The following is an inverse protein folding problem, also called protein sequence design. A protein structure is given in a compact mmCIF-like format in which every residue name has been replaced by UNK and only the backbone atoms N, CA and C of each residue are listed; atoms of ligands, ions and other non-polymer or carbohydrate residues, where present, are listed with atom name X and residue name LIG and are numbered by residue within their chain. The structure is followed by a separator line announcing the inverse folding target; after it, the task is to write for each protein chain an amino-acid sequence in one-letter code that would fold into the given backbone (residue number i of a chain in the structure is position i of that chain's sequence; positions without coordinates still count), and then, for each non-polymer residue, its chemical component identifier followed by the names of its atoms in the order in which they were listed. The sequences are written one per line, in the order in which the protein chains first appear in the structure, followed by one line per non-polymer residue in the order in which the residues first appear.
data_IF_415996265366
#
_entry.id   IF_415996265366
#
_cell.length_a   1.000
_cell.length_b   1.000
_cell.length_c   1.000
_cell.angle_alpha   90.00
_cell.angle_beta   90.00
_cell.angle_gamma   90.00
#
_symmetry.space_group_name_H-M   'P 1'
#
loop_
_entity.id
_entity.type
_entity.pdbx_description
1 polymer ?
#
# COMPACT_ATOMS: atom_id res chain seq x y z
N UNK A 1 -5.49 -5.05 0.81
CA UNK A 1 -6.22 -3.18 1.32
C UNK A 1 -7.02 -3.02 0.33
N UNK A 2 -7.25 -2.70 -0.70
CA UNK A 2 -8.52 -2.00 -1.48
C UNK A 2 -9.93 -2.77 -1.37
N UNK A 3 -9.52 -4.13 -0.90
CA UNK A 3 -11.00 -4.53 -1.11
C UNK A 3 -11.04 -4.34 0.56
N UNK A 4 -10.06 -3.53 1.41
CA UNK A 4 -11.11 -3.59 3.10
C UNK A 4 -11.23 -1.74 2.90
N UNK A 5 -10.81 -1.38 1.99
CA UNK A 5 -11.21 0.30 1.96
C UNK A 5 -12.28 0.12 1.24
N UNK A 6 -12.85 -0.61 0.08
CA UNK A 6 -14.20 -0.89 -0.57
C UNK A 6 -14.91 -1.50 0.65
N UNK A 7 -14.60 -2.29 1.25
CA UNK A 7 -15.79 -2.80 2.64
C UNK A 7 -15.79 -1.39 3.52
N UNK A 8 -14.47 -1.00 4.14
CA UNK A 8 -14.65 -0.04 4.92
C UNK A 8 -15.46 1.24 4.36
N UNK A 9 -16.18 1.81 3.06
CA UNK A 9 -16.77 2.75 2.47
C UNK A 9 -18.55 1.84 2.45
N UNK A 10 -18.42 0.75 1.97
CA UNK A 10 -19.60 -0.20 2.46
C UNK A 10 -20.37 0.18 3.61
N UNK A 11 -19.15 -0.29 4.72
CA UNK A 11 -19.98 -0.30 5.82
C UNK A 11 -20.35 1.33 5.95
N UNK A 12 -19.84 2.05 6.07
CA UNK A 12 -20.45 3.56 6.05
C UNK A 12 -21.63 4.14 5.54
N UNK A 13 -21.99 3.02 4.37
CA UNK A 13 -23.29 3.02 3.20
C UNK A 13 -24.67 2.85 4.35
N UNK A 14 -24.26 1.68 5.44
CA UNK A 14 -24.92 1.35 6.43
C UNK A 14 -25.51 2.34 7.59
N UNK A 15 -24.78 3.62 7.66
CA UNK A 15 -24.96 4.57 8.65
C UNK A 15 -25.94 5.76 8.03
N UNK A 16 -27.35 5.73 8.60
CA UNK A 16 -28.00 6.79 7.90
C UNK A 16 -27.45 7.88 7.79
N UNK A 17 -26.48 8.46 8.58
CA UNK A 17 -25.74 9.39 8.49
C UNK A 17 -25.23 10.38 7.37
N UNK A 18 -24.76 8.95 6.40
CA UNK A 18 -23.17 9.24 5.84
C UNK A 18 -23.85 8.39 4.20
N UNK A 19 -25.02 8.31 4.16
CA UNK A 19 -25.95 7.80 2.77
C UNK A 19 -26.02 8.53 1.99
N UNK A 20 -25.93 9.74 2.24
CA UNK A 20 -25.74 10.64 1.05
C UNK A 20 -24.92 11.35 0.44
N UNK A 21 -23.28 10.95 1.11
CA UNK A 21 -22.43 11.38 0.75
C UNK A 21 -21.82 10.73 -0.50
N UNK A 22 -20.63 11.93 -1.22
CA UNK A 22 -20.47 11.22 -2.73
C UNK A 22 -19.23 10.44 -2.09
N UNK A 23 -19.05 10.05 -1.55
CA UNK A 23 -17.53 9.10 -1.29
C UNK A 23 -18.16 7.56 -1.34
N UNK A 24 -19.70 7.50 -0.37
CA UNK A 24 -20.60 6.24 -0.05
C UNK A 24 -20.83 5.64 -1.29
N UNK A 25 -21.76 7.04 -2.06
CA UNK A 25 -22.81 6.74 -3.25
C UNK A 25 -21.67 6.18 -4.56
N UNK A 26 -20.24 6.73 -4.41
CA UNK A 26 -19.49 6.42 -5.59
C UNK A 26 -18.19 6.11 -5.38
N UNK A 27 -18.26 4.85 -4.61
CA UNK A 27 -16.92 4.51 -4.26
C UNK A 27 -15.95 4.22 -5.59
N UNK A 28 -16.21 4.13 -6.81
CA UNK A 28 -15.86 3.82 -7.63
C UNK A 28 -14.85 4.86 -8.22
N UNK A 29 -15.07 6.17 -8.03
CA UNK A 29 -14.61 7.15 -8.20
C UNK A 29 -13.49 7.72 -7.15
N UNK A 30 -13.64 7.08 -5.81
CA UNK A 30 -12.55 7.02 -5.46
C UNK A 30 -11.12 6.03 -5.64
N UNK A 31 -11.48 4.98 -6.33
CA UNK A 31 -11.39 3.83 -6.62
C UNK A 31 -10.31 4.20 -7.92
N UNK A 32 -11.09 4.91 -8.84
CA UNK A 32 -10.30 5.40 -10.06
C UNK A 32 -8.78 6.66 -10.08
N UNK A 33 -9.26 7.36 -8.75
CA UNK A 33 -8.43 8.30 -8.38
C UNK A 33 -6.94 7.02 -7.65
N UNK A 34 -6.78 6.63 -7.22
CA UNK A 34 -6.22 5.27 -6.97
C UNK A 34 -5.22 5.07 -8.04
N UNK A 35 -6.09 4.91 -9.22
CA UNK A 35 -5.40 4.05 -10.56
C UNK A 35 -4.92 5.14 -11.39
N UNK A 36 -5.31 6.32 -11.16
CA UNK A 36 -4.96 7.51 -11.74
C UNK A 36 -3.42 7.98 -11.44
N UNK A 37 -3.55 7.80 -9.91
CA UNK A 37 -2.22 7.91 -9.30
C UNK A 37 -1.13 7.19 -9.68
N UNK A 38 -1.77 5.72 -9.62
CA UNK A 38 -0.48 4.82 -10.12
C UNK A 38 0.56 4.78 -11.23
N UNK A 39 -0.48 5.14 -12.42
CA UNK A 39 -0.43 5.82 -13.85
C UNK A 39 0.51 7.24 -13.70
N UNK A 40 0.03 7.87 -13.16
CA UNK A 40 1.13 9.05 -12.57
C UNK A 40 2.52 8.50 -11.69
N UNK A 41 2.69 8.21 -11.12
CA UNK A 41 3.42 7.55 -10.19
C UNK A 41 4.63 6.45 -10.95
N UNK A 42 4.12 5.82 -12.08
CA UNK A 42 5.25 4.78 -12.61
C UNK A 42 6.06 6.22 -13.64
N UNK A 43 5.22 6.85 -14.26
CA UNK A 43 6.22 7.85 -14.70
C UNK A 43 7.04 8.27 -13.94
N UNK A 44 7.06 8.95 -12.86
CA UNK A 44 7.75 9.59 -11.87
C UNK A 44 8.75 8.64 -11.35
N UNK A 45 8.68 7.27 -11.49
CA UNK A 45 9.48 6.13 -10.79
C UNK A 45 10.98 6.55 -11.28
N UNK A 46 11.53 6.08 -12.66
CA UNK A 46 12.54 6.53 -13.12
C UNK A 46 13.59 7.24 -12.78
N UNK A 47 12.86 8.59 -12.21
CA UNK A 47 13.85 9.34 -11.77
C UNK A 47 14.13 9.59 -10.53
N UNK A 48 13.37 8.85 -9.51
CA UNK A 48 13.59 8.61 -7.97
C UNK A 48 14.40 7.41 -8.21
N UNK A 49 14.36 6.34 -8.40
CA UNK A 49 14.97 5.46 -8.57
C UNK A 49 16.84 5.71 -9.22
N UNK A 50 17.22 6.91 -9.90
CA UNK A 50 18.00 7.45 -10.23
C UNK A 50 18.73 8.71 -9.26
N UNK A 51 17.78 9.00 -8.37
CA UNK A 51 18.19 9.98 -7.43
C UNK A 51 18.45 9.30 -6.26
N UNK A 52 17.72 8.24 -5.94
CA UNK A 52 17.47 8.32 -4.23
C UNK A 52 18.31 6.38 -4.57
N UNK A 53 17.84 5.74 -5.61
CA UNK A 53 18.25 4.18 -5.42
C UNK A 53 17.35 3.54 -4.94
N UNK A 54 17.36 2.53 -5.21
CA UNK A 54 16.47 0.96 -4.95
C UNK A 54 15.92 1.39 -3.33
N UNK A 55 17.00 1.08 -2.38
CA UNK A 55 16.57 1.19 -0.86
C UNK A 55 15.66 2.37 -0.69
N UNK A 56 16.31 3.62 -0.95
CA UNK A 56 15.90 4.61 -0.30
C UNK A 56 13.96 5.44 -0.81
N UNK A 57 14.03 4.60 -2.21
CA UNK A 57 12.29 4.66 -2.69
C UNK A 57 11.76 3.01 -2.22
N UNK A 58 12.11 1.69 -1.77
CA UNK A 58 11.30 1.10 -1.00
C UNK A 58 11.27 1.77 0.59
N UNK A 59 12.17 2.59 1.37
CA UNK A 59 11.45 2.83 2.67
C UNK A 59 10.99 4.11 2.26
N UNK A 60 10.84 5.22 1.41
CA UNK A 60 9.70 5.96 1.16
C UNK A 60 8.15 5.26 1.05
N UNK A 61 8.19 4.56 0.11
CA UNK A 61 6.74 3.64 -0.10
C UNK A 61 6.45 2.82 1.56
N UNK A 62 7.28 2.00 2.18
CA UNK A 62 6.70 1.95 3.08
C UNK A 62 6.58 3.26 4.33
N UNK A 63 6.84 4.10 4.33
CA UNK A 63 6.50 5.34 5.17
C UNK A 63 5.23 5.36 4.95
N UNK A 64 4.99 5.60 3.61
CA UNK A 64 3.79 5.97 2.77
C UNK A 64 2.75 5.40 3.39
N UNK A 65 3.25 3.97 3.43
CA UNK A 65 1.72 2.91 4.07
C UNK A 65 1.52 3.53 5.54
N UNK A 66 2.06 3.64 6.44
CA UNK A 66 1.92 4.17 7.63
C UNK A 66 1.40 5.31 7.31
N UNK A 67 1.46 6.35 6.77
CA UNK A 67 0.21 7.34 6.39
C UNK A 67 -1.18 7.32 5.67
N UNK A 68 -0.61 6.18 5.42
CA UNK A 68 -2.05 5.71 4.36
C UNK A 68 -3.00 4.99 5.52
N UNK A 69 -2.00 4.17 6.18
CA UNK A 69 -3.53 3.92 7.44
C UNK A 69 -3.49 4.68 8.89
N UNK A 70 -2.70 5.45 9.00
CA UNK A 70 -3.23 6.40 9.61
C UNK A 70 -4.36 7.20 9.27
N UNK A 71 -3.81 7.84 8.02
CA UNK A 71 -4.78 8.84 7.22
C UNK A 71 -6.06 8.26 7.27
N UNK A 72 -6.60 6.74 7.33
CA UNK A 72 -7.90 5.78 7.03
C UNK A 72 -7.92 5.84 8.29
N UNK A 73 -7.56 5.58 9.54
CA UNK A 73 -7.54 5.65 11.17
C UNK A 73 -8.39 7.00 11.47
N UNK A 74 -8.03 8.34 11.25
CA UNK A 74 -8.45 9.78 11.17
C UNK A 74 -9.86 10.22 10.14
N UNK A 75 -9.62 9.73 8.90
CA UNK A 75 -10.65 9.90 8.23
C UNK A 75 -11.94 9.45 7.89
N UNK A 76 -13.14 10.43 8.08
CA UNK A 76 -14.36 10.39 8.01
C UNK A 76 -14.99 10.93 6.65
N UNK A 77 -16.08 10.00 5.94
CA UNK A 77 -16.44 9.89 4.70
C UNK A 77 -17.38 11.41 5.22
N UNK A 78 -17.39 12.13 5.64
CA UNK A 78 -18.29 13.56 5.62
C UNK A 78 -17.20 14.66 5.58
N UNK A 79 -16.51 15.47 6.79
CA UNK A 79 -15.88 16.14 6.81
C UNK A 79 -14.09 16.16 6.40
N UNK A 80 -14.01 15.20 6.66
CA UNK A 80 -12.00 14.87 6.43
C UNK A 80 -12.04 13.71 5.49
N UNK A 81 -13.09 13.93 4.32
CA UNK A 81 -12.92 12.87 2.77
C UNK A 81 -11.92 13.32 2.06
N UNK A 82 -10.97 14.78 2.56
CA UNK A 82 -9.77 14.81 2.18
C UNK A 82 -8.37 13.67 2.51
N UNK A 83 -8.88 13.04 3.64
CA UNK A 83 -7.65 12.27 4.14
C UNK A 83 -8.03 11.11 3.39
N UNK A 84 -8.89 10.69 2.73
CA UNK A 84 -9.28 9.47 1.87
C UNK A 84 -8.64 9.39 0.89
N UNK A 85 -9.18 10.51 0.11
CA UNK A 85 -8.32 11.28 -1.29
C UNK A 85 -7.16 11.07 -1.26
N UNK A 86 -6.57 11.64 -0.10
CA UNK A 86 -4.76 11.83 0.35
C UNK A 86 -4.39 10.22 0.18
N UNK A 87 -5.35 9.67 1.10
CA UNK A 87 -4.88 8.03 1.28
C UNK A 87 -5.09 7.47 -0.21
N UNK A 88 -5.70 7.34 -0.63
CA UNK A 88 -5.73 7.16 -1.97
C UNK A 88 -4.60 7.27 -3.03
N UNK A 89 -4.27 8.79 -3.03
CA UNK A 89 -2.86 9.37 -3.61
C UNK A 89 -1.66 8.57 -2.98
N UNK A 90 -1.81 8.62 -2.07
CA UNK A 90 -0.46 7.79 -1.08
C UNK A 90 -0.30 6.43 -1.43
N UNK A 91 -1.79 5.72 -1.54
CA UNK A 91 -1.34 4.22 -2.23
C UNK A 91 -0.65 4.17 -3.32
N UNK A 92 -1.23 4.43 -4.51
CA UNK A 92 -0.84 4.53 -5.50
C UNK A 92 0.31 4.78 -5.32
N UNK A 93 1.00 5.49 -5.16
CA UNK A 93 2.51 6.06 -5.14
C UNK A 93 3.67 4.97 -3.83
N UNK A 94 2.84 4.30 -2.87
CA UNK A 94 3.51 3.41 -1.98
C UNK A 94 3.47 2.08 -2.91
N UNK A 95 2.40 1.60 -3.79
CA UNK A 95 2.25 0.27 -3.78
C UNK A 95 3.06 0.43 -5.67
N UNK A 96 2.82 1.22 -5.92
CA UNK A 96 4.24 1.01 -7.18
C UNK A 96 5.42 1.24 -6.79
N UNK A 97 6.06 2.11 -5.98
CA UNK A 97 7.07 2.39 -5.74
C UNK A 97 8.08 1.13 -5.10
N UNK A 98 7.04 0.23 -3.82
CA UNK A 98 7.31 -1.03 -3.50
C UNK A 98 7.69 -2.07 -4.56
N UNK A 99 6.43 -2.11 -5.52
CA UNK A 99 6.55 -3.26 -6.68
C UNK A 99 7.29 -3.45 -7.80
N UNK A 100 7.72 -2.01 -7.87
CA UNK A 100 8.63 -1.78 -9.28
C UNK A 100 10.02 -1.72 -8.80
N UNK A 101 10.35 -1.01 -7.57
CA UNK A 101 11.85 -1.38 -6.76
C UNK A 101 11.80 -2.33 -6.55
N UNK A 102 10.86 -3.04 -5.97
CA UNK A 102 11.52 -4.61 -5.69
C UNK A 102 11.55 -5.70 -6.36
N UNK A 103 10.57 -5.55 -7.92
CA UNK A 103 10.77 -6.28 -8.96
C UNK A 103 12.48 -6.38 -9.27
N UNK A 104 12.87 -4.89 -9.53
CA UNK A 104 13.81 -4.36 -9.86
C UNK A 104 15.09 -4.90 -9.07
N UNK A 105 14.75 -4.64 -7.97
CA UNK A 105 15.67 -5.78 -7.02
C UNK A 105 16.04 -6.91 -7.36
N UNK A 106 15.23 -7.68 -7.05
CA UNK A 106 15.09 -9.17 -7.50
C UNK A 106 15.65 -9.58 -9.13
N UNK A 107 15.23 -8.69 -10.02
CA UNK A 107 16.16 -8.75 -11.06
C UNK A 107 17.20 -8.75 -10.98
N UNK A 108 17.94 -7.69 -10.84
CA UNK A 108 19.64 -6.92 -10.23
C UNK A 108 20.17 -7.85 -9.88
N UNK A 109 19.90 -8.26 -8.89
CA UNK A 109 19.83 -10.15 -8.38
C UNK A 109 20.04 -11.85 -8.68
N UNK A 110 19.26 -11.49 -9.73
CA UNK A 110 19.27 -12.67 -10.39
C UNK A 110 20.13 -12.86 -11.89
N UNK A 111 20.18 -14.00 -12.59
CA UNK A 111 20.64 -14.41 -13.74
C UNK A 111 20.03 -13.81 -14.77
N UNK A 112 21.09 -13.28 -16.24
CA UNK A 112 19.87 -12.82 -16.75
C UNK A 112 18.82 -13.55 -17.43
N UNK A 113 19.04 -15.23 -17.29
CA UNK A 113 18.30 -16.02 -17.61
C UNK A 113 17.01 -16.27 -17.09
N UNK A 114 17.26 -16.10 -15.63
CA UNK A 114 15.69 -16.29 -14.92
C UNK A 114 15.24 -14.94 -14.30
N UNK A 115 15.53 -13.97 -14.62
CA UNK A 115 14.94 -12.38 -14.30
C UNK A 115 13.64 -12.42 -14.85
N UNK A 116 12.94 -12.59 -15.89
CA UNK A 116 11.55 -12.44 -15.85
C UNK A 116 10.83 -13.57 -14.69
N UNK A 117 11.01 -14.98 -14.67
CA UNK A 117 10.99 -15.98 -13.63
C UNK A 117 10.92 -15.18 -12.47
N UNK A 118 12.03 -14.57 -11.82
CA UNK A 118 12.73 -14.19 -10.48
C UNK A 118 11.49 -12.91 -10.09
N UNK A 119 11.27 -11.78 -11.24
CA UNK A 119 10.19 -10.62 -10.98
C UNK A 119 8.66 -11.22 -11.21
N UNK A 120 8.51 -12.64 -12.02
CA UNK A 120 7.16 -13.05 -11.61
C UNK A 120 6.79 -13.95 -10.08
N UNK A 121 7.94 -13.74 -9.60
CA UNK A 121 7.49 -15.36 -8.67
C UNK A 121 7.56 -13.76 -7.37
N UNK A 122 8.00 -13.31 -7.41
CA UNK A 122 8.15 -12.12 -6.32
C UNK A 122 6.87 -11.55 -7.02
N UNK A 123 6.10 -11.41 -7.60
CA UNK A 123 5.34 -10.26 -7.62
C UNK A 123 4.06 -11.51 -7.09
N UNK A 124 3.91 -12.83 -7.77
CA UNK A 124 3.12 -13.72 -7.00
C UNK A 124 3.03 -13.76 -5.47
N UNK A 125 4.39 -13.86 -4.92
CA UNK A 125 5.02 -13.67 -3.00
C UNK A 125 4.00 -12.49 -2.38
N UNK A 126 4.03 -11.31 -3.08
CA UNK A 126 3.78 -10.19 -2.51
C UNK A 126 2.32 -9.99 -2.99
N UNK A 127 1.58 -10.04 -4.03
CA UNK A 127 0.39 -9.71 -4.48
C UNK A 127 -0.59 -10.61 -4.32
N UNK A 128 -0.23 -11.84 -4.39
CA UNK A 128 -0.92 -13.51 -4.56
C UNK A 128 -0.91 -13.79 -3.31
N UNK A 129 0.16 -14.90 -2.86
CA UNK A 129 -0.19 -15.19 -1.64
C UNK A 129 0.26 -14.12 -0.41
N UNK A 130 0.83 -13.46 -0.73
CA UNK A 130 0.97 -12.61 0.94
C UNK A 130 -0.24 -11.77 0.87
N UNK A 131 -1.13 -11.31 -0.15
CA UNK A 131 -2.23 -10.58 -0.08
C UNK A 131 -3.57 -11.94 0.12
N UNK A 132 -3.13 -12.93 -0.29
CA UNK A 132 -4.23 -13.98 0.61
C UNK A 132 -4.21 -14.36 1.55
N UNK A 133 -2.72 -14.81 2.15
CA UNK A 133 -2.69 -14.80 3.36
C UNK A 133 -3.07 -14.03 4.63
N UNK A 134 -2.53 -12.48 3.74
CA UNK A 134 -2.75 -10.97 4.80
C UNK A 134 -4.20 -10.94 4.78
N UNK A 135 -5.16 -11.18 4.15
CA UNK A 135 -6.40 -11.14 3.73
C UNK A 135 -7.35 -11.89 5.06
N UNK A 136 -6.86 -13.03 4.96
CA UNK A 136 -7.07 -14.72 5.89
C UNK A 136 -7.08 -14.26 7.43
N UNK A 137 -5.27 -14.17 7.48
CA UNK A 137 -4.54 -13.27 8.85
C UNK A 137 -5.47 -12.34 9.12
N UNK A 138 -5.42 -11.49 8.49
CA UNK A 138 -6.19 -10.02 9.40
C UNK A 138 -7.79 -9.62 9.50
N UNK A 139 -8.56 -10.71 8.60
CA UNK A 139 -10.11 -11.02 9.20
C UNK A 139 -10.31 -11.81 10.34
N UNK A 140 -9.02 -12.76 10.72
CA UNK A 140 -9.24 -13.35 11.66
C UNK A 140 -9.18 -12.91 13.24
N UNK A 141 -8.04 -11.59 12.81
CA UNK A 141 -7.66 -10.24 13.98
C UNK A 141 -8.66 -9.44 14.01
N UNK A 142 -9.24 -9.00 13.07
CA UNK A 142 -10.26 -7.94 13.25
C UNK A 142 -11.60 -8.97 13.76
N UNK A 143 -12.33 -9.79 13.44
CA UNK A 143 -13.34 -10.78 13.94
C UNK A 143 -12.64 -11.01 15.24
N UNK A 144 -11.96 -10.90 16.02
CA UNK A 144 -11.63 -11.72 17.74
C UNK A 144 -11.33 -10.53 18.51
N UNK A 145 -10.83 -9.26 17.83
CA UNK A 145 -9.99 -8.37 18.58
C UNK A 145 -10.82 -6.63 18.01
N UNK A 146 -11.81 -6.66 16.97
CA UNK A 146 -11.97 -5.37 16.72
C UNK A 146 -13.66 -5.41 16.11
N UNK A 147 -14.23 -6.55 16.33
CA UNK A 147 -15.43 -6.53 16.40
C UNK A 147 -16.34 -6.33 17.78
N UNK A 148 -16.90 -5.81 18.09
CA UNK A 148 -17.60 -4.92 19.45
C UNK A 148 -18.88 -5.29 19.93
N UNK A 149 -19.25 -5.39 20.79
CA UNK A 149 -20.53 -6.07 21.68
C UNK A 149 -21.95 -6.20 20.70
N UNK A 150 -21.86 -4.57 19.89
CA UNK A 150 -23.01 -4.60 19.01
C UNK A 150 -23.41 -4.46 17.73
N UNK A 151 -21.95 -5.77 17.26
CA UNK A 151 -21.72 -5.82 15.68
C UNK A 151 -21.05 -4.82 14.69
N UNK A 152 -20.69 -4.16 15.28
CA UNK A 152 -19.79 -3.04 14.84
C UNK A 152 -18.81 -2.95 14.61
N UNK A 153 -17.75 -2.81 13.13
CA UNK A 153 -16.20 -2.69 13.53
C UNK A 153 -15.47 -1.51 13.86
N UNK A 154 -14.52 -1.96 14.67
CA UNK A 154 -14.34 -0.84 15.22
C UNK A 154 -12.79 -0.59 14.24
N UNK A 155 -13.08 0.12 13.33
CA UNK A 155 -12.44 0.64 12.22
C UNK A 155 -10.74 1.76 12.39
N UNK A 156 -11.53 2.43 13.72
CA UNK A 156 -10.15 3.18 13.96
C UNK A 156 -9.00 2.21 14.08
N UNK A 157 -9.37 1.69 15.33
CA UNK A 157 -8.82 0.35 15.97
C UNK A 157 -7.68 -0.25 14.87
N UNK A 158 -8.93 -1.35 13.91
CA UNK A 158 -8.10 -1.69 13.23
C UNK A 158 -7.00 -1.53 11.57
N UNK A 159 -7.52 0.10 11.32
CA UNK A 159 -6.22 0.82 11.03
C UNK A 159 -5.48 1.17 11.60
N UNK A 160 -5.15 1.46 12.50
CA UNK A 160 -4.43 1.71 14.01
C UNK A 160 -3.28 0.72 14.15
N UNK A 161 -3.95 -0.66 13.64
CA UNK A 161 -3.37 -1.83 14.19
C UNK A 161 -2.46 -2.38 12.93
N UNK A 162 -2.75 -1.75 11.58
CA UNK A 162 -2.13 -1.77 10.46
C UNK A 162 -1.36 -1.10 10.33
N UNK A 163 -1.04 0.21 10.46
CA UNK A 163 -0.26 1.60 10.99
C UNK A 163 0.34 0.81 11.55
N UNK A 164 0.94 0.41 12.61
CA UNK A 164 1.86 -0.10 13.75
C UNK A 164 2.51 -1.29 13.09
N UNK A 165 1.18 -2.37 12.70
CA UNK A 165 2.22 -3.30 11.86
C UNK A 165 3.36 -3.33 10.95
N UNK A 166 2.73 -1.74 9.99
CA UNK A 166 3.28 -1.27 8.92
C UNK A 166 4.66 -0.63 9.53
N UNK A 167 4.44 0.13 10.47
CA UNK A 167 5.92 0.68 11.28
C UNK A 167 6.67 -0.15 11.62
N UNK A 168 6.08 -1.29 12.20
CA UNK A 168 7.09 -2.60 12.75
C UNK A 168 7.83 -3.41 11.56
N UNK A 169 7.71 -3.12 10.36
CA UNK A 169 7.81 -4.24 9.12
C UNK A 169 8.98 -3.53 8.39
N UNK A 170 8.29 -1.56 8.74
CA UNK A 170 9.54 -0.38 8.34
C UNK A 170 10.72 -0.26 8.95
N UNK A 171 10.72 -0.46 10.44
CA UNK A 171 11.96 -0.79 11.37
C UNK A 171 12.56 -1.85 10.73
N UNK A 172 11.87 -2.50 10.69
CA UNK A 172 12.79 -4.38 10.90
C UNK A 172 13.56 -4.15 9.30
N UNK A 173 12.33 -3.45 7.82
CA UNK A 173 13.15 -3.21 6.93
C UNK A 173 14.55 -2.20 6.65
N UNK A 174 14.27 -1.09 7.73
CA UNK A 174 15.54 -0.53 8.21
C UNK A 174 16.87 -0.52 8.63
N UNK A 175 16.53 -1.71 9.39
CA UNK A 175 17.59 -2.23 10.59
C UNK A 175 18.03 -3.22 9.52
N UNK A 176 17.89 -4.22 8.84
CA UNK A 176 17.75 -5.54 8.20
C UNK A 176 18.43 -5.38 6.94
N UNK A 177 17.66 -4.31 5.93
CA UNK A 177 17.87 -4.11 5.14
C UNK A 177 19.38 -3.59 4.61
N UNK A 178 20.51 -3.67 4.70
CA UNK A 178 21.85 -3.12 4.60
C UNK A 178 22.24 -3.45 2.98
N UNK A 179 21.20 -2.69 2.15
CA UNK A 179 21.51 -2.57 0.68
C UNK A 179 22.65 -1.51 1.01
N UNK A 180 23.76 -1.74 0.09
CA UNK A 180 24.77 -0.58 -0.28
C UNK A 180 24.42 -0.15 -1.86
N UNK A 181 24.36 1.17 -1.97
CA UNK A 181 23.94 1.70 -2.84
C UNK A 181 24.68 1.63 -4.20
N UNK A 182 24.98 1.01 -5.11
CA UNK A 182 25.63 0.97 -6.17
C UNK A 182 25.12 2.01 -7.55
N UNK A 183 25.45 3.21 -7.69
CA UNK A 183 24.82 3.91 -8.62
C UNK A 183 25.35 3.25 -10.22
N UNK A 184 26.23 2.85 -10.05
CA UNK A 184 26.98 2.18 -11.23
C UNK A 184 26.05 0.94 -12.08
N UNK A 185 25.46 0.21 -11.36
CA UNK A 185 25.01 -0.57 -12.02
C UNK A 185 23.46 -0.25 -12.51
N UNK A 186 22.88 0.83 -12.51
CA UNK A 186 21.40 1.18 -12.44
C UNK A 186 22.18 2.31 -13.91
N UNK A 187 23.41 2.43 -14.17
CA UNK A 187 23.53 3.18 -15.53
C UNK A 187 23.53 2.22 -16.31
N UNK A 188 24.32 1.06 -16.51
CA UNK A 188 24.22 -0.05 -17.27
C UNK A 188 22.88 -0.70 -17.80
N UNK A 189 22.12 -0.33 -17.12
CA UNK A 189 20.82 -1.34 -17.42
C UNK A 189 19.70 0.11 -18.42
N UNK A 190 20.47 0.81 -19.58
CA UNK A 190 20.26 1.49 -20.36
C UNK A 190 19.92 0.63 -21.61
N UNK A 191 19.18 -0.18 -22.12
CA UNK A 191 19.52 -0.91 -22.99
C UNK A 191 19.04 0.23 -23.95
#
# INVERSE_FOLDING_TARGET
TNAYGDTFLHDFANVDAFKDLVAVKYPAIIMSISQISETLFILTIPFFLKRFGIKKVMLFSMIAWIFRFGLFAYGDPAANLWMIFLSCIIYGMAFDFFNISGSLFVETQSDQRIRASAQGLFMMMTNGFGAFLGSRLSGIVIDKYFLMADGQFDWQGIWLAFAGYSLVVAILFALFFKHKHDPEAVASLNH
#
